data_IF_897909214474
#
_entry.id   IF_897909214474
#
_cell.length_a   1.000
_cell.length_b   1.000
_cell.length_c   1.000
_cell.angle_alpha   90.00
_cell.angle_beta   90.00
_cell.angle_gamma   90.00
#
_symmetry.space_group_name_H-M   'P 1'
#
loop_
_entity.id
_entity.type
_entity.pdbx_description
1 polymer ?
#
# COMPACT_ATOMS: atom_id res chain seq x y z
N UNK A 1 10.97 5.04 -32.86
CA UNK A 1 9.69 5.64 -32.34
C UNK A 1 10.61 6.67 -32.30
N UNK A 2 9.46 8.06 -32.14
CA UNK A 2 9.48 9.60 -32.40
C UNK A 2 10.12 10.04 -30.81
N UNK A 3 11.35 10.71 -30.63
CA UNK A 3 12.05 11.54 -29.50
C UNK A 3 10.70 11.87 -28.55
N UNK A 4 9.93 12.48 -29.11
CA UNK A 4 8.67 13.63 -28.53
C UNK A 4 7.68 12.23 -28.30
N UNK A 5 7.26 11.41 -28.48
CA UNK A 5 6.59 10.48 -27.99
C UNK A 5 7.23 9.53 -26.83
N UNK A 6 8.21 9.23 -26.99
CA UNK A 6 9.18 8.70 -26.02
C UNK A 6 9.19 9.62 -24.55
N UNK A 7 9.34 10.85 -25.00
CA UNK A 7 9.16 11.72 -23.47
C UNK A 7 7.30 11.62 -22.81
N UNK A 8 6.63 11.80 -24.06
CA UNK A 8 5.26 12.04 -23.31
C UNK A 8 5.14 10.15 -22.52
N UNK A 9 5.56 9.13 -23.17
CA UNK A 9 5.35 7.66 -22.36
C UNK A 9 5.88 7.77 -21.01
N UNK A 10 7.32 8.29 -21.13
CA UNK A 10 7.95 8.34 -19.63
C UNK A 10 7.53 9.19 -18.67
N UNK A 11 7.03 10.39 -18.99
CA UNK A 11 6.16 11.14 -18.02
C UNK A 11 4.63 10.54 -17.68
N UNK A 12 4.31 10.03 -18.86
CA UNK A 12 2.84 9.13 -18.01
C UNK A 12 3.49 8.06 -17.45
N UNK A 13 4.18 7.12 -17.79
CA UNK A 13 4.55 5.94 -16.61
C UNK A 13 5.25 6.46 -15.37
N UNK A 14 5.80 7.61 -15.56
CA UNK A 14 6.11 8.74 -14.00
C UNK A 14 5.11 9.09 -13.57
N UNK A 15 4.47 9.62 -13.88
CA UNK A 15 2.08 9.92 -13.25
C UNK A 15 2.21 8.58 -12.78
N UNK A 16 2.03 7.77 -13.44
CA UNK A 16 1.00 6.21 -13.06
C UNK A 16 2.02 5.73 -11.72
N UNK A 17 3.25 6.02 -11.59
CA UNK A 17 4.02 5.30 -10.89
C UNK A 17 3.82 6.37 -9.60
N UNK A 18 3.61 7.79 -9.87
CA UNK A 18 3.31 8.45 -8.32
C UNK A 18 2.30 8.20 -8.19
N UNK A 19 0.92 8.14 -8.75
CA UNK A 19 -0.45 7.51 -8.23
C UNK A 19 -0.64 6.57 -7.51
N UNK A 20 0.02 5.74 -8.24
CA UNK A 20 0.52 4.65 -7.40
C UNK A 20 0.50 4.14 -6.29
N UNK A 21 1.66 5.04 -5.90
CA UNK A 21 2.77 5.16 -4.39
C UNK A 21 1.51 5.71 -3.77
N UNK A 22 1.14 7.41 -4.02
CA UNK A 22 0.14 7.57 -3.07
C UNK A 22 -0.87 6.92 -2.95
N UNK A 23 -1.62 6.02 -3.75
CA UNK A 23 -2.97 5.58 -3.22
C UNK A 23 -2.21 4.33 -2.56
N UNK A 24 -0.83 3.63 -2.22
CA UNK A 24 -0.79 3.07 -2.09
C UNK A 24 -0.90 2.87 -0.24
N UNK A 25 0.19 4.20 0.48
CA UNK A 25 0.13 5.10 1.39
C UNK A 25 -1.12 5.47 1.93
N UNK A 26 -2.07 6.37 0.92
CA UNK A 26 -3.21 6.70 1.55
C UNK A 26 -4.23 5.35 2.39
N UNK A 27 -4.09 4.09 1.44
CA UNK A 27 -4.45 2.93 2.12
C UNK A 27 -3.66 2.62 3.72
N UNK A 28 -2.56 2.29 3.89
CA UNK A 28 -1.29 1.89 5.00
C UNK A 28 -1.67 2.65 5.69
N UNK A 29 -2.00 4.40 5.54
CA UNK A 29 -2.46 5.55 6.68
C UNK A 29 -4.09 5.25 6.98
N UNK A 30 -4.83 5.05 6.33
CA UNK A 30 -6.14 4.99 6.58
C UNK A 30 -5.68 3.10 7.75
N UNK A 31 -5.49 2.36 7.20
CA UNK A 31 -5.65 1.34 8.28
C UNK A 31 -4.26 1.82 9.46
N UNK A 32 -3.91 1.95 9.73
CA UNK A 32 -3.40 2.87 10.89
C UNK A 32 -4.02 3.83 11.85
N UNK A 33 -4.65 4.32 11.40
CA UNK A 33 -5.62 5.29 11.90
C UNK A 33 -6.98 4.97 11.93
N UNK A 34 -7.07 3.63 11.81
CA UNK A 34 -8.39 2.98 11.97
C UNK A 34 -8.01 1.97 13.47
N UNK A 35 -6.72 1.73 13.32
CA UNK A 35 -6.25 0.76 14.95
C UNK A 35 -6.56 2.04 15.71
N UNK A 36 -5.79 3.39 15.52
CA UNK A 36 -5.47 4.15 16.24
C UNK A 36 -6.51 4.70 16.94
N UNK A 37 -7.93 4.97 16.14
CA UNK A 37 -8.74 5.46 16.56
C UNK A 37 -9.67 4.47 17.29
N UNK A 38 -9.40 3.40 17.69
CA UNK A 38 -10.18 2.02 18.63
C UNK A 38 -9.51 2.20 20.41
N UNK A 39 -8.93 3.36 20.05
CA UNK A 39 -8.41 3.36 21.41
C UNK A 39 -8.22 2.33 22.89
N UNK A 40 -7.74 1.08 21.87
CA UNK A 40 -7.60 -0.41 22.78
C UNK A 40 -7.19 0.43 24.25
N UNK A 41 -7.57 -0.31 25.22
CA UNK A 41 -7.83 0.02 26.91
C UNK A 41 -6.78 -1.41 27.02
N UNK A 42 -6.23 -2.40 26.62
CA UNK A 42 -5.18 -3.44 26.66
C UNK A 42 -4.31 -3.41 25.43
N UNK A 43 -3.12 -3.76 25.64
CA UNK A 43 -1.90 -4.41 25.07
C UNK A 43 -2.62 -5.41 23.95
N UNK A 44 -3.30 -6.63 24.87
CA UNK A 44 -3.61 -7.68 23.84
C UNK A 44 -4.23 -7.33 22.60
N UNK A 45 -5.59 -6.32 22.75
CA UNK A 45 -6.28 -5.63 21.62
C UNK A 45 -5.75 -5.18 20.51
N UNK A 46 -4.83 -3.90 21.01
CA UNK A 46 -3.71 -3.30 20.17
C UNK A 46 -2.91 -4.66 19.19
N UNK A 47 -2.25 -5.31 20.14
CA UNK A 47 -1.44 -6.40 19.55
C UNK A 47 -2.29 -7.46 18.28
N UNK A 48 -3.33 -7.87 18.88
CA UNK A 48 -4.54 -8.21 17.67
C UNK A 48 -4.43 -7.48 16.68
N UNK A 49 -4.72 -6.71 16.87
CA UNK A 49 -4.85 -5.18 15.33
C UNK A 49 -3.64 -5.51 14.56
N UNK A 50 -2.46 -5.23 15.43
CA UNK A 50 -1.63 -5.03 14.87
C UNK A 50 -0.91 -6.29 13.43
N UNK A 51 -0.95 -7.54 14.36
CA UNK A 51 -0.68 -8.47 13.94
C UNK A 51 -2.36 -9.12 12.36
N UNK A 52 -2.96 -8.30 12.35
CA UNK A 52 -4.03 -8.74 11.35
C UNK A 52 -3.49 -7.38 10.75
N UNK A 53 -3.45 -6.45 10.36
CA UNK A 53 -2.41 -5.62 9.49
C UNK A 53 -1.08 -5.84 8.69
N UNK A 54 -0.53 -6.16 9.99
CA UNK A 54 1.24 -7.21 8.90
C UNK A 54 0.70 -8.10 8.20
N UNK A 55 -0.39 -9.29 8.38
CA UNK A 55 -1.04 -10.25 7.89
C UNK A 55 -1.63 -9.69 6.49
N UNK A 56 -2.20 -8.94 6.48
CA UNK A 56 -2.81 -7.79 5.22
C UNK A 56 -1.70 -7.35 4.64
N UNK A 57 -0.79 -6.87 5.28
CA UNK A 57 0.62 -6.42 4.05
C UNK A 57 1.23 -7.24 3.73
N UNK A 58 1.73 -8.66 4.15
CA UNK A 58 2.60 -9.59 3.62
C UNK A 58 1.30 -10.32 2.75
N UNK A 59 0.31 -10.52 2.90
CA UNK A 59 -0.57 -11.17 2.09
C UNK A 59 -0.45 -10.48 0.69
N UNK A 60 -0.66 -8.91 0.88
CA UNK A 60 -0.59 -8.23 -0.61
C UNK A 60 0.54 -8.07 -1.26
N UNK A 61 1.74 -8.15 -0.03
CA UNK A 61 3.27 -8.15 -0.85
C UNK A 61 3.37 -9.44 -1.72
N UNK A 62 3.13 -10.40 -1.11
CA UNK A 62 3.16 -11.87 -1.72
C UNK A 62 2.28 -11.87 -2.97
N UNK A 63 1.18 -11.33 -3.25
CA UNK A 63 0.69 -11.46 -4.08
C UNK A 63 1.26 -10.36 -5.08
N UNK A 64 1.83 -9.32 -4.79
CA UNK A 64 2.40 -8.16 -5.92
C UNK A 64 4.10 -8.90 -6.12
N UNK A 65 4.44 -9.44 -5.53
CA UNK A 65 5.56 -10.72 -5.80
C UNK A 65 5.45 -11.50 -6.91
N UNK A 66 4.35 -11.87 -7.26
CA UNK A 66 4.08 -12.76 -8.31
C UNK A 66 3.90 -13.88 -7.98
N UNK A 67 3.21 -14.64 -6.09
CA UNK A 67 3.00 -15.57 -5.97
C UNK A 67 1.75 -15.91 -6.67
N UNK A 68 1.54 -17.01 -7.38
CA UNK A 68 1.18 -17.79 -8.15
C UNK A 68 0.55 -18.80 -7.28
N UNK A 69 -0.47 -19.13 -6.54
CA UNK A 69 -1.08 -20.62 -6.02
C UNK A 69 -2.14 -20.84 -6.88
#
# INVERSE_FOLDING_TARGET
>A
MDPTQLKQLQQKVAEELRQREIALLEYWLLELKNIDAKRHRDLAGLQSDFKALLGRMDTRLRRLKGGHT
#
